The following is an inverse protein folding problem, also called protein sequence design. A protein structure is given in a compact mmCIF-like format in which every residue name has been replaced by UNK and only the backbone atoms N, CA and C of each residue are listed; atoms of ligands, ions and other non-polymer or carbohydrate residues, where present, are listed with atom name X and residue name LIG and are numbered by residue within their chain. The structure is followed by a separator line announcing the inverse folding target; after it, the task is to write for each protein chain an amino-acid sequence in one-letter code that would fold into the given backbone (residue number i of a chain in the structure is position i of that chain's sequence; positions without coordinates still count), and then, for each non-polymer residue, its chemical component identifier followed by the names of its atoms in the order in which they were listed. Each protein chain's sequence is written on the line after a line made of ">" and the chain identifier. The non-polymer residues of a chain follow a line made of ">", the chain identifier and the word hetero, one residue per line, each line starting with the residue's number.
data_IF_947729619816
#
_entry.id   IF_947729619816
#
_cell.length_a   1.000
_cell.length_b   1.000
_cell.length_c   1.000
_cell.angle_alpha   90.00
_cell.angle_beta   90.00
_cell.angle_gamma   90.00
#
_symmetry.space_group_name_H-M   'P 1'
#
loop_
_entity.id
_entity.type
_entity.pdbx_description
1 polymer ?
#
# COMPACT_ATOMS: atom_id res chain seq x y z
N UNK A 1 41.58 9.82 -85.13
CA UNK A 1 40.93 8.87 -85.01
C UNK A 1 40.76 8.47 -83.45
N UNK A 2 41.92 8.33 -82.93
CA UNK A 2 42.23 7.94 -81.46
C UNK A 2 41.77 8.98 -80.36
N UNK A 3 42.39 10.58 -80.97
CA UNK A 3 41.63 10.94 -79.71
C UNK A 3 40.56 11.62 -79.30
N UNK A 4 39.36 11.29 -80.31
CA UNK A 4 37.89 11.67 -80.35
C UNK A 4 37.08 11.01 -79.25
N UNK A 5 38.01 9.72 -79.33
CA UNK A 5 37.21 8.33 -78.44
C UNK A 5 37.86 8.45 -77.24
N UNK A 6 38.90 9.28 -77.09
CA UNK A 6 39.22 9.45 -75.74
C UNK A 6 38.45 10.36 -75.18
N UNK A 7 37.92 11.24 -75.33
CA UNK A 7 37.25 12.83 -75.01
C UNK A 7 36.27 12.03 -74.99
N UNK A 8 35.46 11.29 -75.73
CA UNK A 8 33.71 10.91 -75.31
C UNK A 8 33.95 9.97 -74.26
N UNK A 9 34.89 8.93 -73.77
CA UNK A 9 34.96 8.10 -73.08
C UNK A 9 35.32 8.99 -72.14
N UNK A 10 35.99 9.97 -71.64
CA UNK A 10 36.04 11.11 -70.21
C UNK A 10 34.75 11.59 -70.11
N UNK A 11 33.74 11.98 -71.00
CA UNK A 11 32.96 12.68 -70.68
C UNK A 11 31.86 11.74 -70.30
N UNK A 12 31.86 10.59 -71.19
CA UNK A 12 30.75 9.72 -70.24
C UNK A 12 30.93 8.99 -68.73
N UNK A 13 32.69 9.44 -68.64
CA UNK A 13 32.87 8.64 -67.30
C UNK A 13 32.67 9.77 -65.83
N UNK A 14 32.72 11.13 -66.73
CA UNK A 14 32.19 12.45 -65.65
C UNK A 14 30.88 12.67 -65.57
N UNK A 15 30.22 12.25 -66.73
CA UNK A 15 28.42 11.95 -66.44
C UNK A 15 28.30 11.32 -64.97
N UNK A 16 28.72 9.83 -65.71
CA UNK A 16 28.46 8.93 -64.44
C UNK A 16 28.43 9.61 -62.98
N UNK A 17 29.92 9.54 -62.72
CA UNK A 17 30.25 9.95 -61.28
C UNK A 17 29.82 10.63 -60.96
N UNK A 18 29.23 11.89 -61.47
CA UNK A 18 28.61 13.33 -60.97
C UNK A 18 26.38 12.53 -60.71
N UNK A 19 26.37 11.63 -61.36
CA UNK A 19 24.93 11.10 -61.05
C UNK A 19 25.13 9.97 -60.26
N UNK A 20 26.34 9.25 -59.51
CA UNK A 20 26.29 8.26 -58.14
C UNK A 20 26.58 9.30 -57.31
N UNK A 21 27.18 10.31 -57.23
CA UNK A 21 27.04 11.84 -56.37
C UNK A 21 25.99 12.38 -55.42
N UNK A 22 25.26 12.34 -57.20
CA UNK A 22 23.86 13.05 -56.55
C UNK A 22 22.81 11.97 -56.02
N UNK A 23 22.87 10.63 -56.74
CA UNK A 23 21.82 9.50 -55.52
C UNK A 23 22.42 9.33 -54.24
N UNK A 24 23.82 9.42 -53.67
CA UNK A 24 23.92 9.18 -52.72
C UNK A 24 23.49 10.08 -52.03
N UNK A 25 23.79 11.41 -52.53
CA UNK A 25 23.15 12.82 -51.72
C UNK A 25 21.83 12.92 -50.95
N UNK A 26 20.75 12.37 -52.34
CA UNK A 26 19.52 12.01 -52.19
C UNK A 26 18.57 11.30 -51.16
N UNK A 27 19.98 10.01 -51.55
CA UNK A 27 19.53 8.50 -50.50
C UNK A 27 19.57 9.19 -48.94
N UNK A 28 21.08 10.18 -48.33
CA UNK A 28 21.25 10.39 -47.22
C UNK A 28 20.62 11.59 -46.70
N UNK A 29 19.61 12.29 -47.88
CA UNK A 29 18.72 13.84 -47.09
C UNK A 29 17.45 12.75 -47.08
N UNK A 30 16.92 11.97 -47.63
CA UNK A 30 16.13 11.10 -47.20
C UNK A 30 15.56 10.40 -46.41
N UNK A 31 16.83 9.47 -45.77
CA UNK A 31 17.13 8.77 -44.38
C UNK A 31 17.31 9.88 -43.42
N UNK A 32 17.78 11.19 -43.45
CA UNK A 32 17.95 11.94 -42.45
C UNK A 32 16.56 12.45 -42.02
N UNK A 33 15.41 12.74 -43.24
CA UNK A 33 14.03 13.25 -43.19
C UNK A 33 13.55 12.17 -42.24
N UNK A 34 13.39 10.90 -42.37
CA UNK A 34 12.73 9.76 -42.15
C UNK A 34 13.01 9.27 -40.61
N UNK A 35 14.36 9.50 -40.14
CA UNK A 35 15.09 9.84 -38.65
C UNK A 35 14.83 10.77 -37.41
N UNK A 36 14.36 11.79 -38.31
CA UNK A 36 13.68 12.87 -37.48
C UNK A 36 12.70 13.07 -37.16
N UNK A 37 11.54 12.46 -38.31
CA UNK A 37 9.76 12.00 -37.89
C UNK A 37 9.79 11.17 -36.95
N UNK A 38 10.51 10.04 -36.97
CA UNK A 38 10.33 8.63 -36.17
C UNK A 38 11.21 9.41 -34.81
N UNK A 39 11.78 10.06 -34.60
CA UNK A 39 12.47 11.00 -32.86
C UNK A 39 11.62 11.83 -32.68
N UNK A 40 10.51 12.30 -32.76
CA UNK A 40 9.36 13.44 -32.40
C UNK A 40 8.53 12.16 -31.91
N UNK A 41 8.01 11.11 -32.63
CA UNK A 41 7.37 10.11 -32.35
C UNK A 41 7.41 9.60 -30.90
N UNK A 42 8.83 9.03 -31.12
CA UNK A 42 9.56 8.10 -29.89
C UNK A 42 9.63 8.99 -28.56
N UNK A 43 10.17 10.03 -28.56
CA UNK A 43 10.09 11.08 -27.72
C UNK A 43 8.59 11.42 -26.92
N UNK A 44 7.92 12.01 -27.85
CA UNK A 44 6.01 11.81 -27.48
C UNK A 44 5.48 10.31 -26.91
N UNK A 45 5.70 9.63 -27.04
CA UNK A 45 5.42 8.09 -26.73
C UNK A 45 6.40 7.88 -24.93
N UNK A 46 7.98 8.11 -25.01
CA UNK A 46 8.40 8.76 -23.99
C UNK A 46 7.65 9.39 -22.66
N UNK A 47 7.43 10.46 -23.08
CA UNK A 47 6.74 11.55 -22.32
C UNK A 47 5.55 10.89 -21.73
N UNK A 48 4.66 10.37 -22.79
CA UNK A 48 3.54 9.80 -22.38
C UNK A 48 3.92 9.22 -21.21
N UNK A 49 4.60 8.25 -21.37
CA UNK A 49 4.81 7.45 -20.32
C UNK A 49 5.55 7.65 -19.04
N UNK A 50 6.32 8.62 -19.60
CA UNK A 50 6.64 9.54 -18.23
C UNK A 50 5.68 9.83 -16.97
N UNK A 51 4.73 10.75 -18.14
CA UNK A 51 3.54 11.71 -17.14
C UNK A 51 2.80 10.30 -16.72
N UNK A 52 2.57 9.09 -17.14
CA UNK A 52 1.76 8.14 -16.66
C UNK A 52 2.38 7.36 -15.29
N UNK A 53 3.47 7.66 -15.77
CA UNK A 53 4.24 6.92 -14.22
C UNK A 53 3.97 7.55 -13.04
N UNK A 54 4.11 9.25 -13.43
CA UNK A 54 4.00 10.38 -12.59
C UNK A 54 2.92 10.69 -12.05
N UNK A 55 1.40 10.12 -12.90
CA UNK A 55 0.39 9.84 -12.31
C UNK A 55 0.15 9.13 -11.49
N UNK A 56 0.01 7.62 -11.83
CA UNK A 56 0.52 6.50 -11.17
C UNK A 56 0.73 6.72 -9.65
N UNK A 57 2.40 7.65 -9.86
CA UNK A 57 3.11 7.82 -8.36
C UNK A 57 2.22 8.99 -7.47
N UNK A 58 1.58 10.05 -7.76
CA UNK A 58 1.08 10.52 -7.51
C UNK A 58 -0.24 10.44 -6.86
N UNK A 59 -1.02 9.35 -7.52
CA UNK A 59 -2.09 9.19 -7.16
C UNK A 59 -1.84 7.89 -6.21
N UNK A 60 -0.96 7.42 -5.98
CA UNK A 60 -0.36 6.23 -4.77
C UNK A 60 -0.35 7.17 -3.72
N UNK A 61 0.58 8.30 -3.48
CA UNK A 61 1.29 8.86 -2.72
C UNK A 61 -0.42 9.86 -2.06
N UNK A 62 -1.29 10.03 -2.80
CA UNK A 62 -2.33 10.69 -1.98
C UNK A 62 -3.53 9.98 -1.26
N UNK A 63 -3.25 8.33 -1.67
CA UNK A 63 -4.15 7.64 -1.03
C UNK A 63 -3.45 7.39 0.57
N UNK A 64 -2.36 7.25 0.58
CA UNK A 64 -1.77 7.74 2.50
C UNK A 64 -2.03 8.97 3.52
N UNK A 65 -2.71 9.90 2.52
CA UNK A 65 -2.76 10.76 3.42
C UNK A 65 -3.97 11.40 3.78
N UNK A 66 -5.21 10.28 3.53
CA UNK A 66 -6.36 10.84 3.57
C UNK A 66 -6.88 9.75 4.50
N UNK A 67 -7.05 10.02 5.88
CA UNK A 67 -7.45 9.73 7.22
C UNK A 67 -9.14 10.33 7.05
N UNK A 68 -9.82 9.84 6.25
CA UNK A 68 -11.52 10.39 6.37
C UNK A 68 -11.70 9.80 7.24
N UNK A 69 -11.63 10.81 8.66
CA UNK A 69 -12.59 10.25 9.75
C UNK A 69 -13.97 10.66 9.36
N UNK A 70 -14.43 9.67 9.61
CA UNK A 70 -15.56 9.59 8.79
C UNK A 70 -16.85 10.06 10.36
N UNK A 71 -16.30 9.99 11.08
CA UNK A 71 -17.56 9.89 12.73
C UNK A 71 -16.33 10.43 13.74
N UNK A 72 -16.61 11.29 14.55
CA UNK A 72 -15.65 11.64 15.54
C UNK A 72 -16.75 11.31 16.75
N UNK A 73 -16.88 10.53 17.49
CA UNK A 73 -17.69 10.05 18.30
C UNK A 73 -16.93 10.82 19.65
N UNK A 74 -17.63 11.63 20.44
CA UNK A 74 -16.94 11.96 21.58
C UNK A 74 -17.16 10.72 22.58
N UNK A 75 -15.24 10.43 23.10
CA UNK A 75 -15.29 9.48 23.56
C UNK A 75 -15.70 9.87 25.17
N UNK A 76 -16.86 8.93 25.81
CA UNK A 76 -16.93 9.11 27.48
C UNK A 76 -16.06 7.97 27.96
N UNK A 77 -14.76 8.11 27.51
CA UNK A 77 -13.80 7.23 28.53
C UNK A 77 -13.52 7.54 29.31
N UNK A 78 -13.30 6.66 30.65
CA UNK A 78 -12.39 6.88 32.38
C UNK A 78 -11.22 7.45 31.66
N UNK A 79 -10.24 7.56 32.88
CA UNK A 79 -9.26 8.23 32.62
C UNK A 79 -8.42 6.52 32.56
N UNK A 80 -9.07 5.36 32.50
CA UNK A 80 -8.17 4.27 33.44
C UNK A 80 -9.39 3.14 32.01
N UNK A 81 -9.04 3.59 30.97
CA UNK A 81 -9.68 2.88 29.75
C UNK A 81 -8.65 2.33 29.17
N UNK A 82 -8.49 1.10 28.85
CA UNK A 82 -7.45 0.48 28.07
C UNK A 82 -8.01 0.08 26.68
N UNK A 83 -7.42 -0.38 25.42
CA UNK A 83 -7.59 -0.74 24.21
C UNK A 83 -6.68 -1.63 23.58
N UNK A 84 -7.01 -2.92 23.05
CA UNK A 84 -6.30 -3.90 22.65
C UNK A 84 -6.69 -4.06 20.98
N UNK A 85 -6.58 -4.76 20.24
CA UNK A 85 -6.39 -5.36 19.21
C UNK A 85 -6.85 -6.78 19.18
N UNK A 86 -8.01 -6.98 18.82
CA UNK A 86 -8.29 -8.23 19.16
C UNK A 86 -9.13 -8.63 17.86
N UNK A 87 -8.45 -9.74 17.09
CA UNK A 87 -8.72 -10.01 15.38
C UNK A 87 -8.68 -8.88 14.58
N UNK A 88 -10.00 -8.97 13.73
CA UNK A 88 -10.10 -7.86 12.72
C UNK A 88 -11.34 -6.55 13.58
N UNK A 89 -11.06 -6.47 15.12
CA UNK A 89 -11.96 -5.49 15.58
C UNK A 89 -10.79 -5.18 17.45
N UNK A 90 -11.31 -3.88 17.73
CA UNK A 90 -10.24 -3.53 19.20
C UNK A 90 -11.39 -4.00 20.56
N UNK A 91 -10.56 -4.51 21.42
CA UNK A 91 -11.32 -4.29 22.99
C UNK A 91 -11.00 -3.38 23.34
N UNK A 92 -11.94 -2.53 23.88
CA UNK A 92 -12.20 -1.08 25.19
C UNK A 92 -12.41 -2.23 26.15
N UNK A 93 -11.46 -1.94 27.36
CA UNK A 93 -11.52 -2.74 28.64
C UNK A 93 -10.97 -1.58 30.15
N UNK A 94 -12.14 -1.63 30.77
CA UNK A 94 -11.60 -0.80 32.07
C UNK A 94 -12.05 -1.50 33.46
N UNK A 95 -12.21 -0.98 34.53
CA UNK A 95 -12.51 -1.59 35.62
C UNK A 95 -14.06 -1.98 35.91
N UNK A 96 -14.63 -1.67 34.95
CA UNK A 96 -16.26 -1.87 35.02
C UNK A 96 -16.87 -2.99 33.94
N UNK A 97 -15.95 -2.68 32.97
CA UNK A 97 -16.26 -4.36 32.03
C UNK A 97 -15.49 -4.25 31.22
N UNK A 98 -15.88 -5.37 29.98
CA UNK A 98 -15.18 -4.84 28.74
C UNK A 98 -16.21 -4.76 27.50
N UNK A 99 -15.67 -3.69 25.93
CA UNK A 99 -16.53 -3.77 25.17
C UNK A 99 -16.06 -3.99 23.46
N UNK A 100 -16.30 -4.70 23.46
CA UNK A 100 -15.92 -5.72 21.71
C UNK A 100 -16.41 -4.42 20.89
N UNK A 101 -15.79 -4.21 19.99
CA UNK A 101 -16.36 -3.10 18.98
C UNK A 101 -15.62 -3.15 17.56
N UNK A 102 -16.65 -3.04 16.79
CA UNK A 102 -15.71 -2.76 15.19
C UNK A 102 -14.97 -1.05 15.01
N UNK A 103 -13.94 -1.48 14.18
CA UNK A 103 -13.47 -0.33 13.87
C UNK A 103 -13.77 1.06 13.51
N UNK A 104 -15.13 1.18 12.94
CA UNK A 104 -16.35 1.79 12.88
C UNK A 104 -16.79 2.14 14.03
N UNK A 105 -17.31 1.63 15.46
CA UNK A 105 -17.77 2.17 16.75
C UNK A 105 -18.95 1.15 17.10
N UNK A 106 -19.17 0.44 15.89
CA UNK A 106 -20.43 -1.21 16.44
C UNK A 106 -20.18 -1.65 17.19
N UNK A 107 -20.96 -1.50 18.62
CA UNK A 107 -20.73 -2.88 19.31
C UNK A 107 -21.13 -4.16 19.13
N UNK A 108 -20.43 -4.80 18.84
CA UNK A 108 -20.58 -6.88 18.94
C UNK A 108 -20.92 -7.22 20.39
N UNK A 109 -20.11 -6.86 21.28
CA UNK A 109 -20.90 -7.05 22.54
C UNK A 109 -19.99 -6.72 23.51
N UNK A 110 -20.76 -6.92 24.90
CA UNK A 110 -19.87 -6.46 26.18
C UNK A 110 -19.85 -7.12 27.12
N UNK A 111 -19.00 -7.22 28.12
CA UNK A 111 -19.37 -8.00 29.51
C UNK A 111 -18.49 -7.03 30.65
N UNK A 112 -19.76 -7.21 31.70
CA UNK A 112 -19.76 -6.37 32.90
C UNK A 112 -19.27 -7.10 33.93
N UNK A 113 -18.15 -6.60 34.71
CA UNK A 113 -17.76 -7.16 35.88
C UNK A 113 -16.98 -5.65 36.94
N UNK A 114 -16.84 -5.98 37.84
CA UNK A 114 -15.97 -5.04 38.83
C UNK A 114 -14.94 -5.88 39.40
N UNK A 115 -13.63 -5.19 38.25
CA UNK A 115 -12.04 -5.53 39.12
C UNK A 115 -11.16 -4.54 39.13
N UNK A 116 -10.48 -4.19 39.97
CA UNK A 116 -9.73 -3.28 41.00
C UNK A 116 -8.28 -2.95 39.90
N UNK A 117 -7.95 -4.04 39.39
CA UNK A 117 -6.10 -3.63 38.42
C UNK A 117 -6.73 -4.43 37.31
N UNK A 118 -7.76 -4.43 36.48
CA UNK A 118 -7.97 -5.57 35.70
C UNK A 118 -6.74 -5.73 34.28
N UNK A 119 -6.49 -6.59 34.52
CA UNK A 119 -4.78 -6.72 33.26
C UNK A 119 -5.68 -7.72 32.22
N UNK A 120 -5.16 -7.85 30.63
CA UNK A 120 -5.62 -8.90 29.85
C UNK A 120 -4.27 -9.49 29.30
N UNK A 121 -4.37 -11.21 28.98
CA UNK A 121 -3.63 -11.83 27.63
C UNK A 121 -4.59 -11.78 26.84
N UNK A 122 -3.95 -11.94 25.80
CA UNK A 122 -4.43 -12.31 24.07
C UNK A 122 -3.74 -13.65 23.77
N UNK A 123 -4.76 -15.00 23.47
CA UNK A 123 -3.89 -15.79 22.35
C UNK A 123 -5.05 -16.43 21.80
N UNK A 124 -5.20 -16.36 20.95
CA UNK A 124 -5.88 -16.67 19.47
C UNK A 124 -6.82 -16.12 19.52
N UNK A 125 -8.36 -17.01 19.39
CA UNK A 125 -9.46 -16.73 19.60
C UNK A 125 -10.04 -16.53 21.03
N UNK A 126 -9.21 -16.20 22.12
CA UNK A 126 -9.14 -16.18 23.45
C UNK A 126 -8.86 -15.00 24.03
N UNK A 127 -9.62 -14.37 25.19
CA UNK A 127 -9.09 -12.97 25.67
C UNK A 127 -9.20 -13.71 27.53
N UNK A 128 -8.49 -13.44 27.97
CA UNK A 128 -8.16 -13.76 29.53
C UNK A 128 -7.66 -12.30 29.65
N UNK A 129 -9.34 -12.04 30.91
CA UNK A 129 -9.20 -10.87 31.44
C UNK A 129 -8.97 -11.04 33.08
N UNK A 130 -8.39 -10.71 33.93
CA UNK A 130 -8.41 -11.22 35.53
C UNK A 130 -7.66 -9.82 36.40
N UNK A 131 -8.01 -9.53 37.29
CA UNK A 131 -7.57 -9.08 38.14
C UNK A 131 -6.69 -9.11 38.95
N UNK A 132 -5.47 -8.05 39.31
CA UNK A 132 -4.23 -8.99 39.98
C UNK A 132 -4.43 -7.56 40.95
N UNK A 133 -4.09 -8.90 41.84
CA UNK A 133 -3.95 -9.21 43.40
C UNK A 133 -5.74 -9.21 43.70
N UNK A 134 -6.52 -9.24 42.87
CA UNK A 134 -7.96 -9.86 43.03
C UNK A 134 -7.92 -11.59 42.95
N UNK A 135 -9.20 -12.17 42.88
CA UNK A 135 -9.28 -13.44 42.86
C UNK A 135 -10.32 -13.30 41.71
N UNK A 136 -10.44 -12.72 40.98
CA UNK A 136 -11.58 -13.46 39.65
C UNK A 136 -10.94 -12.75 38.26
N UNK A 137 -10.73 -13.89 37.14
CA UNK A 137 -10.59 -13.90 36.05
C UNK A 137 -12.00 -14.60 34.85
N UNK A 138 -11.76 -13.79 33.93
CA UNK A 138 -12.89 -13.96 32.82
C UNK A 138 -12.31 -14.38 31.44
N UNK A 139 -12.83 -15.45 30.89
CA UNK A 139 -12.85 -15.60 29.27
C UNK A 139 -13.50 -15.36 28.31
N UNK A 140 -12.96 -15.21 28.09
CA UNK A 140 -13.99 -14.20 26.67
C UNK A 140 -13.53 -14.66 25.37
N UNK A 141 -14.29 -14.37 24.56
CA UNK A 141 -13.99 -14.82 22.75
C UNK A 141 -14.44 -13.69 22.19
N UNK A 142 -14.29 -13.45 20.86
CA UNK A 142 -14.93 -12.79 19.75
C UNK A 142 -16.50 -13.04 19.56
N UNK A 143 -17.15 -14.21 20.35
CA UNK A 143 -18.46 -13.98 20.09
C UNK A 143 -19.01 -13.61 21.92
N UNK A 144 -18.26 -13.35 22.62
CA UNK A 144 -18.39 -12.99 23.85
C UNK A 144 -18.22 -13.51 25.22
N UNK A 145 -18.92 -13.47 26.12
CA UNK A 145 -18.31 -14.35 27.29
C UNK A 145 -18.31 -15.74 27.27
N UNK A 146 -17.26 -16.84 27.98
CA UNK A 146 -17.23 -18.05 27.75
C UNK A 146 -17.19 -18.53 29.20
N UNK A 147 -16.79 -17.84 29.89
CA UNK A 147 -16.30 -18.54 31.58
C UNK A 147 -15.58 -18.10 32.15
N UNK A 148 -16.14 -17.60 33.67
CA UNK A 148 -15.51 -17.22 35.01
C UNK A 148 -14.35 -17.87 35.57
N UNK A 149 -13.52 -17.59 36.14
CA UNK A 149 -12.71 -18.30 37.11
C UNK A 149 -12.17 -17.68 38.49
N UNK A 150 -12.58 -18.57 39.65
CA UNK A 150 -11.93 -18.00 41.09
C UNK A 150 -11.48 -18.55 41.44
N UNK A 151 -10.36 -17.60 41.73
CA UNK A 151 -9.40 -18.27 42.26
C UNK A 151 -9.39 -18.25 44.26
N UNK A 152 -8.45 -19.20 44.79
CA UNK A 152 -8.85 -19.20 46.36
C UNK A 152 -7.51 -18.00 46.48
N UNK A 153 -6.82 -17.53 46.19
CA UNK A 153 -5.82 -16.89 46.48
C UNK A 153 -4.97 -15.54 45.40
N UNK A 154 -5.05 -14.70 45.62
CA UNK A 154 -4.83 -13.33 45.01
C UNK A 154 -4.09 -13.97 43.50
N UNK A 155 -4.32 -13.19 42.35
CA UNK A 155 -3.85 -13.58 40.86
C UNK A 155 -2.70 -12.58 41.40
N UNK A 156 -1.18 -12.80 40.40
CA UNK A 156 -0.21 -12.00 40.67
C UNK A 156 -0.30 -11.88 38.97
N UNK A 157 -0.47 -13.29 38.34
CA UNK A 157 -0.17 -13.00 37.05
C UNK A 157 -0.99 -14.25 36.40
N UNK A 158 -1.57 -13.84 34.93
CA UNK A 158 -2.43 -15.07 34.54
C UNK A 158 -2.05 -14.93 32.78
N UNK A 159 -1.79 -15.90 32.39
CA UNK A 159 -1.66 -16.06 30.79
C UNK A 159 -2.29 -17.11 30.00
N UNK A 160 -3.36 -16.94 28.99
CA UNK A 160 -3.86 -17.87 28.05
C UNK A 160 -3.29 -18.67 26.69
N UNK A 161 -3.36 -20.23 27.21
CA UNK A 161 -2.76 -20.64 25.66
C UNK A 161 -3.92 -21.05 25.01
N UNK A 162 -3.37 -21.10 24.03
CA UNK A 162 -4.44 -22.28 22.80
C UNK A 162 -4.04 -23.31 22.84
N UNK A 163 -4.81 -24.21 22.89
CA UNK A 163 -4.77 -25.60 22.28
C UNK A 163 -4.95 -26.18 21.36
#
# INVERSE_FOLDING_TARGET
>A
MAEDNAVVSAKEKKHSVKDLGAAGTEFLRNHKHIYTRHRKKILVFFLCIVAVILWVLVFNLRKYDDFDVKETYERVDSAETHYVDFQDNFLKYSRDGAFYTEYDGDLIWNYTYEMDDPQIDVCGNYILIYDVQGTQAAILTNTGFKQTIKTAMPIVDANIASQ
#
